data_IF_748138064265
#
_entry.id   IF_748138064265
#
_cell.length_a   1.000
_cell.length_b   1.000
_cell.length_c   1.000
_cell.angle_alpha   90.00
_cell.angle_beta   90.00
_cell.angle_gamma   90.00
#
_symmetry.space_group_name_H-M   'P 1'
#
loop_
_entity.id
_entity.type
_entity.pdbx_description
1 polymer ?
#
# COMPACT_ATOMS: atom_id res chain seq x y z
N UNK A 1 19.17 -4.69 -1.70
CA UNK A 1 18.12 -5.64 -1.55
C UNK A 1 16.91 -4.92 -1.45
N UNK A 2 16.30 -5.59 -2.88
CA UNK A 2 15.08 -4.79 -3.10
C UNK A 2 13.75 -5.94 -3.47
N UNK A 3 12.75 -5.33 -2.33
CA UNK A 3 11.16 -6.22 -1.90
C UNK A 3 10.27 -5.14 -2.70
N UNK A 4 9.40 -5.94 -3.42
CA UNK A 4 8.40 -5.50 -3.98
C UNK A 4 7.04 -6.29 -3.07
N UNK A 5 6.26 -5.71 -2.92
CA UNK A 5 4.69 -6.19 -2.74
C UNK A 5 3.50 -5.44 -3.42
N UNK A 6 2.62 -6.23 -3.69
CA UNK A 6 1.19 -6.01 -4.59
C UNK A 6 0.53 -6.25 -3.76
N UNK A 7 -0.73 -5.43 -3.22
CA UNK A 7 -1.57 -5.52 -1.89
C UNK A 7 -3.41 -5.30 -2.79
N UNK A 8 -4.22 -6.16 -2.97
CA UNK A 8 -5.74 -5.78 -3.30
C UNK A 8 -6.13 -5.32 -1.94
N UNK A 9 -7.00 -4.22 -1.98
CA UNK A 9 -7.49 -3.58 -1.08
C UNK A 9 -9.17 -3.26 -1.76
N UNK A 10 -9.77 -3.30 -0.76
CA UNK A 10 -11.49 -2.91 -0.98
C UNK A 10 -11.83 -1.39 0.26
N UNK A 11 -12.27 -0.74 -0.35
CA UNK A 11 -12.96 0.58 0.52
C UNK A 11 -14.36 0.57 0.28
N UNK A 12 -14.35 0.21 1.72
CA UNK A 12 -15.85 0.16 1.95
C UNK A 12 -17.06 1.32 2.15
N UNK A 13 -16.12 2.97 1.95
CA UNK A 13 -16.79 3.94 2.33
C UNK A 13 -16.88 5.24 1.15
N UNK A 14 -16.34 4.31 -0.01
CA UNK A 14 -16.27 4.82 -1.30
C UNK A 14 -16.94 5.30 -1.74
N UNK A 15 -18.29 6.53 -2.23
CA UNK A 15 -19.40 6.86 -2.80
C UNK A 15 -18.34 7.22 -3.90
N UNK A 16 -17.32 8.05 -4.73
CA UNK A 16 -16.86 7.93 -5.68
C UNK A 16 -15.61 8.04 -5.71
N UNK A 17 -15.20 8.11 -7.39
CA UNK A 17 -14.03 8.19 -7.60
C UNK A 17 -13.08 9.28 -7.00
N UNK A 18 -13.47 9.96 -6.36
CA UNK A 18 -12.71 11.36 -5.89
C UNK A 18 -12.71 10.90 -4.35
N UNK A 19 -13.25 10.24 -3.91
CA UNK A 19 -13.45 9.76 -2.78
C UNK A 19 -12.41 8.74 -2.54
N UNK A 20 -12.27 7.82 -3.29
CA UNK A 20 -11.02 6.52 -3.26
C UNK A 20 -9.65 7.26 -3.61
N UNK A 21 -9.40 8.46 -3.80
CA UNK A 21 -8.56 9.07 -4.94
C UNK A 21 -8.10 10.15 -3.37
N UNK A 22 -9.04 10.24 -2.45
CA UNK A 22 -9.20 11.18 -0.95
C UNK A 22 -8.03 10.35 -0.40
N UNK A 23 -8.67 9.02 -0.13
CA UNK A 23 -8.64 7.71 0.59
C UNK A 23 -6.79 7.53 0.74
N UNK A 24 -6.85 7.33 -0.87
CA UNK A 24 -5.38 6.90 -1.18
C UNK A 24 -4.54 7.55 -1.24
N UNK A 25 -4.88 9.16 -1.72
CA UNK A 25 -3.54 10.09 -1.28
C UNK A 25 -3.08 10.23 0.54
N UNK A 26 -4.32 10.23 1.05
CA UNK A 26 -4.08 10.09 2.64
C UNK A 26 -3.16 8.99 2.99
N UNK A 27 -3.56 7.77 2.96
CA UNK A 27 -2.12 6.85 2.79
C UNK A 27 -1.47 6.45 2.50
N UNK A 28 -1.21 6.67 1.02
CA UNK A 28 0.17 7.16 0.61
C UNK A 28 1.14 7.88 1.14
N UNK A 29 0.94 9.12 0.92
CA UNK A 29 1.30 10.12 1.58
C UNK A 29 1.88 9.87 3.21
N UNK A 30 0.95 9.36 4.16
CA UNK A 30 1.24 8.98 5.25
C UNK A 30 2.57 7.54 5.07
N UNK A 31 2.23 6.74 4.33
CA UNK A 31 3.36 5.68 4.09
C UNK A 31 4.74 6.11 3.56
N UNK A 32 4.25 7.14 2.58
CA UNK A 32 5.73 7.77 2.05
C UNK A 32 6.55 8.87 3.52
N UNK A 33 6.03 9.43 4.72
CA UNK A 33 6.43 10.33 5.31
C UNK A 33 6.98 9.28 6.70
N UNK A 34 6.14 8.30 7.25
CA UNK A 34 6.77 7.43 8.32
C UNK A 34 7.76 6.18 7.91
N UNK A 35 7.83 5.69 6.46
CA UNK A 35 8.92 4.53 6.04
C UNK A 35 9.69 4.64 4.94
N UNK A 36 10.44 4.50 4.32
CA UNK A 36 11.40 4.36 3.43
C UNK A 36 11.02 3.63 2.63
N UNK A 37 9.89 3.86 1.74
CA UNK A 37 9.10 3.11 0.99
C UNK A 37 8.11 3.96 -0.50
N UNK A 38 8.26 3.18 -1.54
CA UNK A 38 7.56 3.90 -2.30
C UNK A 38 6.14 3.25 -2.84
N UNK A 39 5.07 3.82 -2.98
CA UNK A 39 3.69 3.34 -3.05
C UNK A 39 3.21 4.16 -4.38
N UNK A 40 2.36 3.15 -5.01
CA UNK A 40 2.11 3.38 -6.12
C UNK A 40 0.36 2.65 -6.36
N UNK A 41 -0.65 3.24 -7.14
CA UNK A 41 -1.58 2.38 -7.79
C UNK A 41 -1.52 1.70 -8.75
N UNK A 42 -1.61 0.30 -9.28
CA UNK A 42 -1.30 -0.53 -10.02
C UNK A 42 -2.39 -0.59 -11.12
N UNK A 43 -3.43 -0.99 -10.15
CA UNK A 43 -4.66 -1.63 -10.53
C UNK A 43 -6.09 -0.74 -10.71
N UNK A 44 -7.44 -1.23 -11.14
CA UNK A 44 -8.31 -0.77 -10.33
C UNK A 44 -8.66 0.79 -10.43
N UNK A 45 -8.01 1.43 -10.95
CA UNK A 45 -8.29 2.48 -10.77
C UNK A 45 -9.74 3.00 -11.58
N UNK A 46 -10.64 2.82 -12.06
CA UNK A 46 -11.85 2.79 -12.77
C UNK A 46 -12.87 2.20 -11.47
N UNK A 47 -12.50 1.62 -10.37
CA UNK A 47 -13.29 0.80 -9.50
C UNK A 47 -12.93 1.90 -7.98
N UNK A 48 -14.36 2.60 -7.76
CA UNK A 48 -14.00 3.36 -6.57
C UNK A 48 -13.77 1.89 -4.96
N UNK A 49 -14.36 1.34 -4.69
CA UNK A 49 -14.19 0.02 -3.72
C UNK A 49 -13.00 -0.91 -3.73
N UNK A 50 -12.57 -0.87 -5.00
CA UNK A 50 -11.05 -1.77 -4.97
C UNK A 50 -9.97 -1.12 -5.47
N UNK A 51 -9.10 -1.66 -5.01
CA UNK A 51 -7.67 -0.85 -5.57
C UNK A 51 -6.66 -2.18 -5.46
N UNK A 52 -5.50 -1.70 -6.45
CA UNK A 52 -4.30 -2.93 -5.94
C UNK A 52 -3.12 -1.85 -5.96
N UNK A 53 -2.62 -1.76 -4.81
CA UNK A 53 -1.41 -1.14 -4.52
C UNK A 53 -0.22 -1.57 -4.45
N UNK A 54 0.53 -0.90 -5.07
CA UNK A 54 2.09 -1.35 -4.77
C UNK A 54 3.35 -0.82 -4.46
N UNK A 55 3.64 -1.71 -3.12
CA UNK A 55 4.77 -1.08 -2.54
C UNK A 55 6.11 -1.65 -3.20
N UNK A 56 7.71 -0.93 -3.02
CA UNK A 56 9.20 -1.08 -3.03
C UNK A 56 9.77 -0.69 -2.43
N UNK A 57 10.68 -0.79 -1.14
CA UNK A 57 11.62 -0.78 -1.11
C UNK A 57 13.11 -0.68 -0.88
N UNK A 58 13.62 -0.08 -1.19
CA UNK A 58 15.60 -0.76 -1.19
C UNK A 58 16.38 -0.57 0.22
N UNK A 59 16.71 -1.53 0.91
CA UNK A 59 17.78 -1.33 1.81
C UNK A 59 19.63 -1.73 1.52
N UNK A 60 20.03 -1.68 2.09
CA UNK A 60 21.11 -2.48 2.25
C UNK A 60 21.89 -3.57 2.73
N UNK A 61 20.31 -4.13 3.85
CA UNK A 61 20.10 -5.38 4.53
C UNK A 61 19.10 -6.11 4.10
N UNK A 62 18.80 -7.46 4.07
CA UNK A 62 17.70 -8.03 3.52
C UNK A 62 16.48 -7.89 4.67
N UNK A 63 16.71 -7.80 6.03
CA UNK A 63 15.99 -8.01 7.58
C UNK A 63 15.66 -6.76 7.73
N UNK A 64 16.11 -5.24 6.95
CA UNK A 64 15.87 -4.36 7.04
C UNK A 64 14.71 -3.76 5.99
N UNK A 65 14.88 -4.78 5.32
CA UNK A 65 14.29 -4.63 4.09
C UNK A 65 12.62 -5.29 3.99
N UNK A 66 12.59 -6.08 5.21
CA UNK A 66 11.45 -7.03 5.25
C UNK A 66 11.01 -6.29 6.42
N UNK A 67 11.79 -5.89 7.54
CA UNK A 67 10.93 -5.01 8.70
C UNK A 67 10.59 -3.83 7.94
N UNK A 68 10.95 -2.83 7.18
CA UNK A 68 9.98 -1.99 6.69
C UNK A 68 8.90 -2.00 6.09
N UNK A 69 8.98 -3.46 5.21
CA UNK A 69 7.81 -4.13 4.53
C UNK A 69 6.72 -4.33 5.13
N UNK A 70 7.12 -5.30 5.96
CA UNK A 70 6.15 -5.84 7.20
C UNK A 70 5.41 -4.52 8.12
N UNK A 71 6.12 -3.81 8.52
CA UNK A 71 5.52 -2.27 9.24
C UNK A 71 4.96 -1.45 8.58
N UNK A 72 5.30 -1.64 6.92
CA UNK A 72 4.32 -0.69 6.09
C UNK A 72 2.61 -1.00 5.93
N UNK A 73 3.17 -2.67 5.68
CA UNK A 73 1.81 -3.34 5.62
C UNK A 73 0.94 -3.34 6.73
N UNK A 74 2.02 -3.57 7.70
CA UNK A 74 0.63 -3.01 9.36
C UNK A 74 0.32 -2.07 9.09
N UNK A 75 0.96 -1.00 8.93
CA UNK A 75 0.63 -0.22 9.03
C UNK A 75 -0.50 0.34 7.81
N UNK A 76 -1.18 -0.33 6.71
CA UNK A 76 -2.14 -0.35 5.80
C UNK A 76 -2.82 -0.52 6.74
N UNK A 77 -3.08 -1.74 7.38
CA UNK A 77 -4.15 -2.52 8.41
C UNK A 77 -4.50 -1.76 9.36
N UNK A 78 -4.14 -0.50 9.93
CA UNK A 78 -4.24 0.13 11.10
C UNK A 78 -5.61 1.10 10.19
N UNK A 79 -5.88 1.26 9.00
CA UNK A 79 -6.52 2.68 8.65
C UNK A 79 -8.11 1.71 8.40
N UNK A 80 -9.11 1.87 8.85
CA UNK A 80 -10.38 1.43 8.88
C UNK A 80 -11.13 1.87 7.49
N UNK A 81 -10.47 2.66 7.32
CA UNK A 81 -11.32 2.45 5.64
C UNK A 81 -11.01 1.69 4.30
N UNK A 82 -9.44 1.61 4.21
CA UNK A 82 -9.46 0.84 3.75
C UNK A 82 -9.06 -1.02 4.22
N UNK A 83 -9.67 -2.25 3.82
CA UNK A 83 -9.12 -3.76 4.37
C UNK A 83 -8.50 -4.23 3.12
N UNK A 84 -7.45 -4.50 3.25
CA UNK A 84 -6.32 -5.43 2.47
C UNK A 84 -6.94 -7.36 2.88
N UNK A 85 -6.50 -7.64 1.05
CA UNK A 85 -7.02 -8.85 1.10
C UNK A 85 -6.08 -9.73 1.17
N UNK A 86 -5.85 -9.71 -0.60
CA UNK A 86 -4.51 -10.24 -1.10
C UNK A 86 -3.10 -9.71 -1.08
N UNK A 87 -2.37 -10.36 -1.05
CA UNK A 87 -0.86 -10.13 -0.44
C UNK A 87 0.22 -10.78 -1.54
N UNK A 88 0.90 -10.09 -2.30
CA UNK A 88 1.91 -10.91 -3.17
C UNK A 88 3.68 -10.24 -3.21
N UNK A 89 4.50 -10.88 -2.37
CA UNK A 89 5.97 -10.23 -1.96
C UNK A 89 6.54 -11.24 -2.85
N UNK A 90 7.10 -10.17 -3.37
CA UNK A 90 8.46 -10.94 -4.24
C UNK A 90 9.84 -9.81 -3.93
N UNK A 91 10.96 -10.96 -4.29
CA UNK A 91 12.44 -10.08 -3.81
C UNK A 91 13.14 -9.58 -5.08
N UNK A 92 13.73 -8.56 -5.57
CA UNK A 92 14.55 -8.07 -7.16
C UNK A 92 16.05 -8.03 -6.51
#
# INVERSE_FOLDING_TARGET
MIISAEVDCLIYDAQSLKNKRAVLKRIKTRLHNEFNIAVSELEFQNLWQRTRLGLVTIASDKTIAEQTMQQALTFIDSFPEIERTETQIEWL
#
